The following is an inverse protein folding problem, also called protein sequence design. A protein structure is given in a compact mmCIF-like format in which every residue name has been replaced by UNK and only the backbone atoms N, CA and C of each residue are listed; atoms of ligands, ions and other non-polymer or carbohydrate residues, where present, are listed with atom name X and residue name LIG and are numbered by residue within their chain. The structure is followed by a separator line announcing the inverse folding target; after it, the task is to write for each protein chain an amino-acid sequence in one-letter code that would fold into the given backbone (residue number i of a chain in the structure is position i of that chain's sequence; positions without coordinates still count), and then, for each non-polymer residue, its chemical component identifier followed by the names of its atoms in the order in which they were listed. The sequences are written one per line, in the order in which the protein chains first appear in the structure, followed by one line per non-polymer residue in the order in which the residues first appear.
data_IF_967228275860
#
_entry.id   IF_967228275860
#
_cell.length_a   1.000
_cell.length_b   1.000
_cell.length_c   1.000
_cell.angle_alpha   90.00
_cell.angle_beta   90.00
_cell.angle_gamma   90.00
#
_symmetry.space_group_name_H-M   'P 1'
#
loop_
_entity.id
_entity.type
_entity.pdbx_description
1 polymer ?
#
# COMPACT_ATOMS: atom_id res chain seq x y z
N UNK A 1 49.84 11.79 -7.82
CA UNK A 1 49.06 10.27 -8.06
C UNK A 1 49.37 9.60 -6.76
N UNK A 2 47.25 9.99 -6.13
CA UNK A 2 47.53 8.83 -4.76
C UNK A 2 46.30 8.50 -5.52
N UNK A 3 46.31 6.98 -5.83
CA UNK A 3 45.35 6.30 -5.91
C UNK A 3 44.79 5.89 -4.32
N UNK A 4 43.48 6.86 -4.16
CA UNK A 4 42.52 5.86 -3.22
C UNK A 4 41.80 4.52 -3.35
N UNK A 5 42.31 3.87 -2.89
CA UNK A 5 41.50 2.39 -3.12
C UNK A 5 39.85 2.46 -2.82
N UNK A 6 39.29 2.32 -4.10
CA UNK A 6 37.46 2.36 -3.48
C UNK A 6 37.49 0.87 -2.55
N UNK A 7 37.01 0.61 -1.58
CA UNK A 7 36.66 -0.55 -1.36
C UNK A 7 35.20 -1.30 -1.43
N UNK A 8 35.71 -2.23 -2.06
CA UNK A 8 34.69 -3.48 -2.78
C UNK A 8 33.73 -4.43 -2.23
N UNK A 9 33.07 -3.42 -0.83
CA UNK A 9 32.55 -4.43 0.08
C UNK A 9 31.10 -3.70 0.64
N UNK A 10 30.50 -3.20 -0.43
CA UNK A 10 28.79 -2.47 0.53
C UNK A 10 28.24 -3.42 -0.97
N UNK A 11 27.43 -4.52 -0.18
CA UNK A 11 26.68 -5.15 -1.14
C UNK A 11 25.34 -3.66 -1.66
N UNK A 12 25.26 -3.89 -3.12
CA UNK A 12 24.89 -2.99 -3.75
C UNK A 12 23.29 -3.08 -2.93
N UNK A 13 22.83 -1.72 -2.66
CA UNK A 13 21.23 -1.70 -2.34
C UNK A 13 20.89 -1.93 -3.21
N UNK A 14 19.63 -3.18 -3.42
CA UNK A 14 18.80 -3.11 -4.23
C UNK A 14 18.31 -2.40 -5.10
N UNK A 15 18.29 -1.80 -6.46
CA UNK A 15 17.94 -0.64 -6.82
C UNK A 15 16.09 -0.98 -6.55
N UNK A 16 15.74 -0.87 -5.63
CA UNK A 16 14.22 -0.73 -5.07
C UNK A 16 13.29 0.78 -5.64
N UNK A 17 14.47 1.36 -6.83
CA UNK A 17 13.39 2.65 -6.66
C UNK A 17 12.75 2.33 -8.50
N UNK A 18 12.54 1.26 -8.54
CA UNK A 18 11.50 0.83 -9.92
C UNK A 18 11.05 -0.08 -9.65
N UNK A 19 11.29 -0.66 -8.62
CA UNK A 19 9.86 -2.03 -7.59
C UNK A 19 8.63 -1.26 -7.13
N UNK A 20 7.40 -2.07 -7.39
CA UNK A 20 6.20 -1.54 -7.19
C UNK A 20 6.12 -2.58 -5.75
N UNK A 21 5.95 -1.36 -4.64
CA UNK A 21 5.05 -2.07 -3.33
C UNK A 21 3.83 -2.04 -3.32
N UNK A 22 3.22 -3.10 -3.08
CA UNK A 22 1.30 -3.33 -2.73
C UNK A 22 1.20 -3.87 -1.55
N UNK A 23 0.65 -3.02 -0.48
CA UNK A 23 -0.51 -3.67 0.51
C UNK A 23 -1.27 -3.96 0.09
N UNK A 24 -1.45 -5.69 0.59
CA UNK A 24 -2.75 -6.25 0.41
C UNK A 24 -3.34 -7.05 1.52
N UNK A 25 -5.13 -7.23 1.86
CA UNK A 25 -5.41 -7.22 3.02
C UNK A 25 -6.57 -8.15 2.85
N UNK A 26 -6.67 -8.41 1.64
CA UNK A 26 -8.03 -9.55 1.48
C UNK A 26 -7.42 -10.39 0.32
N UNK A 27 -8.62 -10.74 -0.64
CA UNK A 27 -8.76 -11.82 -1.82
C UNK A 27 -7.15 -11.90 -2.37
N UNK A 28 -5.99 -10.72 -2.54
CA UNK A 28 -4.59 -11.11 -3.24
C UNK A 28 -3.68 -11.52 -2.33
N UNK A 29 -4.11 -11.65 -0.94
CA UNK A 29 -3.44 -12.27 0.15
C UNK A 29 -2.73 -13.86 -0.30
N UNK A 30 -1.85 -14.16 -0.21
CA UNK A 30 -1.40 -15.52 -0.57
C UNK A 30 -2.14 -16.68 0.24
N UNK A 31 -2.52 -17.64 -0.66
CA UNK A 31 -3.81 -18.87 -0.58
C UNK A 31 -5.35 -18.24 -0.40
N UNK A 32 -5.36 -17.33 -1.14
CA UNK A 32 -6.84 -16.14 -1.41
C UNK A 32 -6.87 -16.97 -3.88
N UNK A 33 -8.18 -16.47 -3.79
CA UNK A 33 -8.11 -16.93 -5.15
C UNK A 33 -7.66 -16.09 -5.89
N UNK A 34 -7.38 -14.61 -5.68
CA UNK A 34 -7.31 -13.36 -6.77
C UNK A 34 -5.38 -13.27 -6.55
N UNK A 35 -4.73 -14.13 -5.83
CA UNK A 35 -3.45 -14.27 -5.49
C UNK A 35 -2.41 -15.06 -6.55
N UNK A 36 -3.18 -16.18 -6.84
CA UNK A 36 -2.56 -17.18 -7.88
C UNK A 36 -2.58 -16.57 -9.61
N UNK A 37 -3.37 -15.78 -9.51
CA UNK A 37 -3.65 -15.00 -10.62
C UNK A 37 -2.86 -13.82 -10.91
N UNK A 38 -3.02 -12.88 -10.27
CA UNK A 38 -2.57 -11.21 -10.23
C UNK A 38 -1.32 -10.87 -9.93
N UNK A 39 -0.83 -11.93 -8.73
CA UNK A 39 0.68 -12.08 -8.01
C UNK A 39 1.75 -12.80 -8.61
N UNK A 40 1.65 -13.90 -9.21
CA UNK A 40 2.34 -14.88 -9.98
C UNK A 40 3.51 -13.74 -10.71
N UNK A 41 4.89 -14.25 -10.44
CA UNK A 41 6.32 -13.77 -10.13
C UNK A 41 5.87 -12.66 -9.10
N UNK A 42 5.37 -12.68 -8.03
CA UNK A 42 5.90 -11.91 -7.00
C UNK A 42 7.71 -11.80 -6.55
N UNK A 43 8.14 -11.14 -5.79
CA UNK A 43 9.87 -11.10 -5.72
C UNK A 43 9.64 -11.31 -3.96
N UNK A 44 8.91 -10.71 -3.58
CA UNK A 44 8.94 -10.53 -2.04
C UNK A 44 7.48 -10.89 -1.65
N UNK A 45 6.89 -11.38 -0.92
CA UNK A 45 5.51 -11.81 0.16
C UNK A 45 6.26 -11.45 1.84
N UNK A 46 5.82 -9.85 2.81
CA UNK A 46 6.41 -9.97 3.80
C UNK A 46 5.14 -9.19 4.75
N UNK A 47 5.09 -10.14 6.03
CA UNK A 47 3.84 -9.47 6.57
C UNK A 47 4.19 -7.99 7.35
N UNK A 48 2.73 -7.12 7.13
CA UNK A 48 3.28 -5.70 7.20
C UNK A 48 1.83 -5.43 7.47
N UNK A 49 1.57 -4.52 8.22
CA UNK A 49 0.63 -3.46 9.02
C UNK A 49 0.45 -2.06 8.58
N UNK A 50 -0.64 -1.78 8.24
CA UNK A 50 -1.08 -0.28 7.81
C UNK A 50 -2.23 0.02 9.14
N UNK A 51 -2.27 1.53 8.98
CA UNK A 51 -3.29 2.26 10.38
C UNK A 51 -4.10 2.47 9.26
N UNK A 52 -5.84 1.46 9.77
CA UNK A 52 -6.55 2.00 8.98
C UNK A 52 -8.04 1.06 9.91
N UNK A 53 -9.07 0.97 9.68
CA UNK A 53 -10.19 0.20 9.57
C UNK A 53 -11.04 -0.97 8.42
N UNK A 54 -11.36 -1.84 9.02
CA UNK A 54 -11.66 -3.14 7.98
C UNK A 54 -13.15 -2.87 8.38
N UNK A 55 -13.70 -3.41 7.60
CA UNK A 55 -15.22 -3.82 7.22
C UNK A 55 -15.39 -4.58 6.06
N UNK A 56 -16.47 -5.96 6.57
CA UNK A 56 -17.19 -6.57 5.95
C UNK A 56 -18.01 -5.84 4.87
N UNK A 57 -17.98 -6.17 3.75
CA UNK A 57 -19.32 -5.97 2.42
C UNK A 57 -20.75 -7.26 2.54
N UNK A 58 -21.77 -6.42 2.36
CA UNK A 58 -22.84 -8.19 2.60
C UNK A 58 -22.32 -8.79 1.50
N UNK A 59 -21.29 -8.68 0.75
CA UNK A 59 -20.95 -10.23 -0.38
C UNK A 59 -19.67 -10.17 0.02
N UNK A 60 -19.19 -10.34 1.48
CA UNK A 60 -18.05 -10.78 2.32
C UNK A 60 -17.08 -10.33 1.35
N UNK A 61 -16.36 -9.55 0.67
CA UNK A 61 -15.34 -8.76 0.27
C UNK A 61 -14.86 -7.84 1.62
N UNK A 62 -13.62 -8.02 1.92
CA UNK A 62 -12.92 -6.86 3.06
C UNK A 62 -12.82 -5.54 2.03
N UNK A 63 -12.94 -4.00 2.94
CA UNK A 63 -13.31 -2.82 2.66
C UNK A 63 -11.72 -2.56 3.57
N UNK A 64 -11.13 -2.01 3.22
CA UNK A 64 -9.97 -1.22 3.80
C UNK A 64 -10.32 0.63 3.66
N UNK A 65 -10.71 1.43 4.63
CA UNK A 65 -10.09 2.72 4.98
C UNK A 65 -8.99 3.01 5.97
N UNK A 66 -8.02 3.96 5.56
CA UNK A 66 -7.33 4.60 6.26
C UNK A 66 -7.51 5.93 6.66
N UNK A 67 -6.98 6.81 7.39
CA UNK A 67 -7.23 8.25 7.85
C UNK A 67 -6.57 9.34 6.78
N UNK A 68 -7.32 10.26 6.18
CA UNK A 68 -6.77 11.05 5.18
C UNK A 68 -5.59 11.32 4.86
N UNK A 69 -4.87 11.57 6.42
CA UNK A 69 -3.67 12.41 6.62
C UNK A 69 -2.87 11.20 6.23
N UNK A 70 -3.22 10.15 6.30
CA UNK A 70 -1.85 8.76 6.33
C UNK A 70 -1.83 8.82 4.78
N UNK A 71 -2.58 9.57 3.64
CA UNK A 71 -2.18 9.54 2.15
C UNK A 71 -1.32 10.58 1.49
N UNK A 72 -0.28 9.68 1.37
CA UNK A 72 0.80 10.13 0.74
C UNK A 72 0.83 10.57 -0.78
N UNK A 73 0.19 10.39 -1.48
CA UNK A 73 -0.26 10.12 -3.00
C UNK A 73 -1.63 9.29 -3.12
N UNK A 74 -2.21 9.74 -4.31
CA UNK A 74 -3.14 9.41 -4.80
C UNK A 74 -3.21 8.53 -6.67
N UNK A 75 -2.82 7.13 -6.65
CA UNK A 75 -2.46 6.57 -7.81
C UNK A 75 -2.93 7.13 -9.26
N UNK A 76 -1.84 7.04 -10.04
CA UNK A 76 -2.62 7.62 -11.41
C UNK A 76 -2.97 6.46 -12.99
N UNK A 77 -2.83 7.32 -14.21
CA UNK A 77 -3.08 6.00 -14.91
C UNK A 77 -1.79 5.23 -15.48
N UNK A 78 -0.45 6.26 -15.15
CA UNK A 78 0.78 5.98 -15.76
C UNK A 78 1.41 5.14 -14.16
N UNK A 79 1.74 3.99 -14.30
CA UNK A 79 2.08 2.51 -13.39
C UNK A 79 3.95 3.61 -13.00
N UNK A 80 4.59 3.88 -14.10
CA UNK A 80 6.17 4.07 -13.62
C UNK A 80 5.82 5.68 -12.79
N UNK A 81 5.03 6.31 -13.06
CA UNK A 81 5.10 7.50 -12.44
C UNK A 81 4.71 7.54 -10.97
N UNK A 82 3.80 6.36 -10.55
CA UNK A 82 3.27 5.85 -9.32
C UNK A 82 4.77 5.37 -8.77
N UNK A 83 5.32 4.34 -9.03
CA UNK A 83 6.67 3.72 -8.50
C UNK A 83 7.25 4.89 -8.37
N UNK A 84 7.45 5.96 -9.30
CA UNK A 84 8.61 7.06 -9.35
C UNK A 84 8.21 7.83 -8.05
N UNK A 85 7.29 8.26 -7.97
CA UNK A 85 6.46 8.98 -6.66
C UNK A 85 6.91 7.95 -5.57
N UNK A 86 6.21 6.96 -5.23
CA UNK A 86 6.61 5.81 -4.45
C UNK A 86 8.56 5.86 -3.98
N UNK A 87 9.07 6.14 -4.44
CA UNK A 87 10.71 5.81 -4.39
C UNK A 87 11.11 7.34 -3.86
N UNK A 88 10.71 8.69 -4.42
CA UNK A 88 10.40 9.63 -4.08
C UNK A 88 9.99 9.92 -2.03
N UNK A 89 9.19 9.42 -1.75
CA UNK A 89 8.38 9.29 -0.51
C UNK A 89 9.19 8.39 -0.16
N UNK A 90 9.68 7.39 -0.31
CA UNK A 90 10.60 6.51 0.52
C UNK A 90 11.48 6.99 0.87
N UNK A 91 12.61 7.81 -0.44
CA UNK A 91 13.74 8.66 0.13
C UNK A 91 13.60 9.76 1.20
N UNK A 92 12.34 9.95 1.30
CA UNK A 92 11.74 11.38 2.38
C UNK A 92 11.53 10.90 3.45
N UNK A 93 11.22 9.82 3.60
CA UNK A 93 10.64 9.17 4.92
C UNK A 93 12.44 8.65 5.71
N UNK A 94 13.20 7.93 5.21
CA UNK A 94 14.57 7.87 5.42
C UNK A 94 15.61 8.80 5.92
N UNK A 95 14.77 9.78 5.88
CA UNK A 95 15.59 11.42 5.88
C UNK A 95 14.54 12.91 6.25
N UNK A 96 13.78 12.15 7.23
CA UNK A 96 12.68 13.59 7.79
C UNK A 96 13.42 14.43 7.98
N UNK A 97 13.12 15.49 7.16
CA UNK A 97 13.01 17.03 7.51
C UNK A 97 12.29 17.28 9.16
N UNK A 98 12.71 17.75 10.09
CA UNK A 98 11.59 18.35 10.98
C UNK A 98 10.55 19.36 10.60
N UNK A 99 9.56 18.29 10.92
CA UNK A 99 7.73 18.63 10.44
C UNK A 99 7.16 19.58 11.33
N UNK A 100 6.67 20.99 11.26
CA UNK A 100 6.09 21.37 11.81
C UNK A 100 4.48 20.38 12.45
N UNK A 101 4.28 20.81 13.96
CA UNK A 101 3.31 19.96 15.01
C UNK A 101 2.43 20.20 14.11
N UNK A 102 1.28 19.39 13.50
CA UNK A 102 -0.04 18.87 12.56
C UNK A 102 -0.88 17.97 13.92
N UNK A 103 -1.45 19.21 14.28
CA UNK A 103 -2.66 19.27 15.26
C UNK A 103 -3.86 18.44 14.46
N UNK A 104 -3.89 17.14 15.46
CA UNK A 104 -4.81 15.62 14.80
C UNK A 104 -6.29 16.14 15.10
N UNK A 105 -6.71 16.40 14.00
CA UNK A 105 -8.46 17.18 14.23
C UNK A 105 -9.24 15.52 14.19
N UNK A 106 -9.23 14.98 15.69
CA UNK A 106 -10.17 14.03 15.96
C UNK A 106 -11.61 14.45 15.53
N UNK A 107 -11.48 12.99 14.61
CA UNK A 107 -12.66 12.78 13.51
C UNK A 107 -13.56 11.80 14.63
N UNK A 108 -14.82 11.59 14.53
CA UNK A 108 -15.94 11.06 15.66
C UNK A 108 -16.42 9.59 15.51
N UNK A 109 -15.67 8.94 15.14
CA UNK A 109 -15.45 7.69 14.59
C UNK A 109 -14.79 6.54 15.44
N UNK A 110 -14.91 5.19 15.41
CA UNK A 110 -14.02 3.95 16.28
C UNK A 110 -13.06 4.27 15.83
N UNK A 111 -11.98 4.66 16.88
CA UNK A 111 -10.65 4.81 16.70
C UNK A 111 -10.48 3.80 15.71
N UNK A 112 -8.73 4.36 14.57
CA UNK A 112 -8.05 4.21 13.99
C UNK A 112 -7.57 2.72 14.28
N UNK A 113 -7.24 2.02 13.81
CA UNK A 113 -6.20 0.36 14.63
C UNK A 113 -5.14 0.23 13.31
N UNK A 114 -4.40 -1.02 13.56
CA UNK A 114 -3.30 -1.82 13.14
C UNK A 114 -4.53 -2.40 12.08
N UNK A 115 -4.20 -2.68 11.03
CA UNK A 115 -4.70 -3.73 9.89
C UNK A 115 -3.89 -4.54 9.41
N UNK A 116 -4.04 -5.70 8.90
CA UNK A 116 -2.76 -6.86 9.05
C UNK A 116 -2.95 -7.25 7.44
N UNK A 117 -1.81 -7.25 6.68
CA UNK A 117 -1.53 -7.90 5.67
C UNK A 117 0.09 -8.29 5.01
N UNK A 118 -0.09 -8.43 3.40
CA UNK A 118 1.09 -8.48 2.93
C UNK A 118 1.64 -7.60 2.64
N UNK A 119 2.55 -7.30 2.55
CA UNK A 119 3.54 -6.42 1.61
C UNK A 119 4.31 -7.17 0.21
N UNK A 120 3.40 -6.96 -0.80
CA UNK A 120 3.93 -7.59 -2.15
C UNK A 120 4.83 -6.43 -3.22
N UNK A 121 6.22 -7.06 -3.32
CA UNK A 121 7.05 -6.77 -4.24
C UNK A 121 7.07 -7.13 -5.88
N UNK A 122 7.46 -6.41 -6.77
CA UNK A 122 6.86 -6.61 -8.07
C UNK A 122 8.09 -5.81 -8.93
N UNK A 123 8.64 -6.24 -9.87
CA UNK A 123 9.59 -5.88 -10.63
C UNK A 123 8.75 -5.46 -12.24
N UNK A 124 7.45 -5.52 -12.21
CA UNK A 124 6.86 -5.43 -13.97
C UNK A 124 5.76 -4.36 -13.65
N UNK A 125 5.46 -3.00 -13.11
CA UNK A 125 4.97 -2.12 -12.43
C UNK A 125 4.05 -2.20 -13.91
N UNK A 126 4.25 -1.71 -15.11
CA UNK A 126 3.61 -1.37 -16.03
C UNK A 126 2.54 -2.58 -16.30
N UNK A 127 2.96 -3.50 -16.05
CA UNK A 127 1.78 -4.59 -16.31
C UNK A 127 0.94 -4.91 -15.31
N UNK A 128 1.46 -5.19 -14.20
CA UNK A 128 1.30 -5.25 -12.85
C UNK A 128 -0.07 -4.52 -12.15
N UNK A 129 0.19 -3.04 -12.49
CA UNK A 129 -0.87 -2.11 -11.99
C UNK A 129 -2.46 -2.35 -12.83
N UNK A 130 -1.59 -2.19 -14.26
CA UNK A 130 -3.21 -1.97 -14.95
C UNK A 130 -3.86 -3.21 -14.96
N UNK A 131 -3.28 -4.42 -14.15
CA UNK A 131 -3.94 -5.45 -14.68
C UNK A 131 -4.83 -5.47 -13.10
N UNK A 132 -4.30 -5.18 -11.76
CA UNK A 132 -4.73 -5.40 -10.61
C UNK A 132 -6.01 -3.77 -10.59
N UNK A 133 -5.91 -2.98 -11.34
CA UNK A 133 -6.96 -1.72 -11.44
C UNK A 133 -7.90 -2.31 -12.24
N UNK A 134 -7.78 -2.75 -13.22
CA UNK A 134 -9.44 -3.93 -13.67
C UNK A 134 -9.73 -4.68 -12.70
N UNK A 135 -9.08 -5.14 -12.14
CA UNK A 135 -9.44 -6.03 -10.39
C UNK A 135 -10.14 -5.27 -9.69
N UNK A 136 -9.58 -4.45 -9.31
CA UNK A 136 -10.42 -3.64 -8.17
C UNK A 136 -11.23 -2.21 -8.77
N UNK A 137 -11.58 -1.97 -10.22
CA UNK A 137 -12.19 -1.27 -10.23
C UNK A 137 -11.85 -0.27 -10.55
N UNK A 138 -10.59 0.22 -10.72
CA UNK A 138 -9.65 1.49 -10.21
C UNK A 138 -9.70 2.35 -11.65
N UNK A 139 -10.32 3.84 -11.69
CA UNK A 139 -10.59 4.39 -13.10
C UNK A 139 -10.09 5.97 -12.64
N UNK A 140 -9.20 6.26 -12.56
CA UNK A 140 -8.52 7.79 -11.90
C UNK A 140 -9.47 8.43 -13.11
N UNK A 141 -10.19 9.78 -12.74
CA UNK A 141 -11.61 10.52 -12.85
C UNK A 141 -12.26 10.25 -13.51
N UNK A 142 -13.05 8.96 -13.40
CA UNK A 142 -14.12 8.24 -13.34
C UNK A 142 -14.42 8.00 -11.82
N UNK A 143 -15.40 6.96 -11.96
CA UNK A 143 -16.43 6.34 -10.73
C UNK A 143 -15.48 4.94 -10.61
N UNK A 144 -15.50 5.07 -9.08
CA UNK A 144 -14.16 3.82 -8.49
C UNK A 144 -15.04 2.82 -7.45
N UNK A 145 -14.81 1.50 -7.73
CA UNK A 145 -15.01 0.73 -6.61
C UNK A 145 -14.34 1.01 -5.64
N UNK A 146 -12.73 0.95 -5.94
CA UNK A 146 -11.69 1.09 -4.93
C UNK A 146 -10.70 2.26 -4.98
N UNK A 147 -10.29 2.85 -4.74
CA UNK A 147 -9.28 4.31 -5.07
C UNK A 147 -7.49 3.62 -4.57
N UNK A 148 -6.62 3.70 -5.42
CA UNK A 148 -5.51 3.28 -4.75
C UNK A 148 -4.89 4.63 -4.51
N UNK A 149 -3.91 4.27 -3.34
CA UNK A 149 -3.77 5.46 -2.45
C UNK A 149 -2.29 4.65 -2.20
N UNK A 150 -0.83 5.74 -1.93
CA UNK A 150 -0.04 5.65 -1.34
C UNK A 150 -0.10 5.80 0.11
N UNK A 151 0.11 4.82 1.21
CA UNK A 151 0.27 4.93 2.80
C UNK A 151 1.48 4.39 3.26
N UNK A 152 2.14 5.16 4.52
CA UNK A 152 2.60 4.95 5.22
C UNK A 152 2.55 2.94 5.71
N UNK A 153 3.07 2.15 5.32
CA UNK A 153 3.12 0.68 6.26
C UNK A 153 4.80 0.03 6.98
N UNK A 154 3.84 -0.68 8.32
CA UNK A 154 5.16 -1.27 8.92
C UNK A 154 5.02 -2.47 8.54
N UNK A 155 6.63 -2.38 8.22
CA UNK A 155 7.46 -3.79 8.02
C UNK A 155 8.66 -4.46 8.70
N UNK A 156 8.52 -5.03 9.25
CA UNK A 156 9.54 -5.98 10.32
C UNK A 156 10.29 -4.60 11.62
N UNK A 157 8.94 -3.51 11.29
CA UNK A 157 9.37 -2.02 12.06
C UNK A 157 9.72 -1.45 11.25
N UNK A 158 10.23 -1.76 10.60
CA UNK A 158 10.35 -0.05 9.21
C UNK A 158 9.27 0.36 8.99
N UNK A 159 8.94 1.43 8.27
CA UNK A 159 8.21 2.22 7.85
C UNK A 159 8.35 2.54 6.31
N UNK A 160 7.61 2.03 5.05
CA UNK A 160 7.83 1.90 3.87
C UNK A 160 6.66 2.84 2.94
N UNK A 161 6.51 3.03 2.58
CA UNK A 161 5.57 3.87 1.23
C UNK A 161 5.06 2.22 0.99
N UNK A 162 3.61 2.48 0.74
CA UNK A 162 3.35 1.25 -0.06
C UNK A 162 1.93 1.57 -0.98
N UNK A 163 1.47 1.32 -2.20
CA UNK A 163 0.16 0.88 -2.76
C UNK A 163 -0.65 0.46 -2.22
N UNK A 164 -1.90 1.10 -1.93
CA UNK A 164 -3.34 0.10 -1.25
C UNK A 164 -4.27 0.52 -1.87
N UNK A 165 -5.41 -0.19 -2.28
CA UNK A 165 -6.44 0.08 -2.55
C UNK A 165 -7.61 0.19 -1.14
N UNK A 166 -8.26 0.87 -1.51
CA UNK A 166 -9.10 1.66 -0.20
C UNK A 166 -10.65 1.64 -0.99
N UNK A 167 -11.67 1.12 0.18
CA UNK A 167 -13.01 2.05 -0.26
C UNK A 167 -13.01 3.56 -0.13
N UNK A 168 -14.10 3.65 -1.11
CA UNK A 168 -14.38 4.98 -0.59
C UNK A 168 -16.12 4.85 -0.27
N UNK A 169 -16.57 6.08 0.60
CA UNK A 169 -17.36 6.12 1.54
C UNK A 169 -18.93 6.60 0.87
N UNK A 170 -19.45 5.73 0.16
CA UNK A 170 -21.05 5.75 -0.38
C UNK A 170 -21.48 3.94 0.07
N UNK A 171 -20.58 3.11 0.53
CA UNK A 171 -21.22 1.77 0.85
C UNK A 171 -21.78 2.04 2.68
N UNK A 172 -21.51 3.20 3.10
CA UNK A 172 -21.90 3.37 4.23
C UNK A 172 -23.14 3.02 5.07
N UNK A 173 -24.04 2.49 4.06
CA UNK A 173 -25.36 1.91 4.67
C UNK A 173 -25.44 0.99 5.60
N UNK A 174 -24.80 -0.19 5.28
CA UNK A 174 -24.15 -2.08 5.70
C UNK A 174 -23.07 -2.45 6.09
N UNK A 175 -22.31 -1.49 6.16
CA UNK A 175 -20.84 -2.05 6.57
C UNK A 175 -20.82 -2.33 7.36
N UNK A 176 -20.12 -3.71 7.78
CA UNK A 176 -20.30 -4.37 9.40
C UNK A 176 -18.59 -3.90 9.35
N UNK A 177 -18.16 -3.68 10.66
CA UNK A 177 -16.73 -3.10 11.22
C UNK A 177 -16.28 -4.85 11.54
N UNK A 178 -15.53 -5.48 10.98
CA UNK A 178 -14.54 -5.92 11.52
C UNK A 178 -13.74 -5.95 12.73
N UNK A 179 -14.39 -6.60 13.56
CA UNK A 179 -14.02 -6.57 15.00
C UNK A 179 -12.04 -7.27 14.91
N UNK A 180 -11.79 -8.00 13.94
CA UNK A 180 -10.44 -8.20 14.12
C UNK A 180 -9.80 -7.35 13.28
N UNK A 181 -8.19 -7.55 13.74
CA UNK A 181 -7.42 -6.43 12.80
C UNK A 181 -7.01 -7.40 11.57
N UNK A 182 -7.44 -8.67 11.24
CA UNK A 182 -7.18 -9.32 10.48
C UNK A 182 -8.01 -9.70 9.50
N UNK A 183 -8.53 -9.79 8.00
CA UNK A 183 -8.78 -10.61 7.24
C UNK A 183 -8.53 -11.75 7.40
N UNK A 184 -9.88 -13.06 7.74
CA UNK A 184 -9.62 -14.29 7.51
C UNK A 184 -10.71 -14.70 7.40
N UNK A 185 -10.57 -15.80 6.30
CA UNK A 185 -12.19 -16.71 5.63
C UNK A 185 -12.14 -17.78 6.61
#
# INVERSE_FOLDING_TARGET
MTDTPMNPTEPLKPNTNGMLRLFVYGTLKRGFWNHDRFCRGVLTVEDAVVRGRLFETSSSIPVLEVPEEDILAVGTTNPLADVATQAHVAARMSNPEPTPDRLLEKGMDAPWGPVYGELLTFDDPETRLPAIDRLEGFHPGGPCLYRRVLVPVQVNGTMLPAWLYVGEDPISGSLKPIGKPIWTR
#
